data_IF_234380969876
#
_entry.id   IF_234380969876
#
_cell.length_a   1.000
_cell.length_b   1.000
_cell.length_c   1.000
_cell.angle_alpha   90.00
_cell.angle_beta   90.00
_cell.angle_gamma   90.00
#
_symmetry.space_group_name_H-M   'P 1'
#
loop_
_entity.id
_entity.type
_entity.pdbx_description
1 polymer ?
#
# COMPACT_ATOMS: atom_id res chain seq x y z
N UNK A 1 -3.07 32.52 -9.76
CA UNK A 1 -3.69 32.35 -9.26
C UNK A 1 -3.27 29.93 -9.05
N UNK A 2 -3.35 29.84 -7.67
CA UNK A 2 -2.85 28.58 -7.32
C UNK A 2 -3.69 27.53 -7.95
N UNK A 3 -3.00 26.58 -8.79
CA UNK A 3 -3.87 25.70 -9.55
C UNK A 3 -3.86 24.56 -8.89
N UNK A 4 -5.13 24.60 -7.51
CA UNK A 4 -5.13 22.99 -7.37
C UNK A 4 -5.46 22.12 -7.77
N UNK A 5 -5.10 20.81 -7.04
CA UNK A 5 -4.86 19.30 -8.15
C UNK A 5 -6.48 19.15 -7.83
N UNK A 6 -7.34 19.96 -7.05
CA UNK A 6 -8.62 19.41 -7.36
C UNK A 6 -9.62 20.94 -7.42
N UNK A 7 -10.54 20.58 -8.13
CA UNK A 7 -11.54 21.82 -7.77
C UNK A 7 -12.01 22.01 -5.62
N UNK A 8 -12.05 22.97 -5.58
CA UNK A 8 -12.07 23.26 -4.69
C UNK A 8 -13.47 23.09 -3.75
N UNK A 9 -14.60 22.90 -4.44
CA UNK A 9 -15.68 22.57 -4.11
C UNK A 9 -16.29 20.80 -3.91
N UNK A 10 -15.16 20.34 -4.50
CA UNK A 10 -15.11 18.78 -4.27
C UNK A 10 -15.58 18.37 -3.11
N UNK A 11 -15.00 18.77 -1.77
CA UNK A 11 -15.56 18.61 -0.56
C UNK A 11 -16.72 18.29 -0.21
N UNK A 12 -17.42 19.72 -0.73
CA UNK A 12 -18.71 19.98 -0.67
C UNK A 12 -19.70 18.81 -1.00
N UNK A 13 -19.20 18.72 -2.38
CA UNK A 13 -20.39 17.62 -3.61
C UNK A 13 -20.31 16.41 -3.11
N UNK A 14 -19.18 15.73 -2.17
CA UNK A 14 -19.14 14.29 -1.22
C UNK A 14 -20.39 14.53 -0.45
N UNK A 15 -20.33 15.73 0.04
CA UNK A 15 -21.12 15.49 1.51
C UNK A 15 -20.02 15.94 2.66
N UNK A 16 -18.86 16.65 2.44
CA UNK A 16 -17.89 16.52 3.73
C UNK A 16 -16.73 15.52 3.73
N UNK A 17 -16.26 15.84 4.65
CA UNK A 17 -14.86 15.10 5.53
C UNK A 17 -15.57 13.90 5.90
N UNK A 18 -16.51 13.86 6.56
CA UNK A 18 -16.49 12.36 6.99
C UNK A 18 -17.48 11.23 5.95
N UNK A 19 -18.01 12.17 5.03
CA UNK A 19 -18.54 11.57 3.68
C UNK A 19 -17.29 10.66 2.75
N UNK A 20 -16.33 11.60 2.65
CA UNK A 20 -15.20 11.19 1.58
C UNK A 20 -14.42 10.46 2.05
N UNK A 21 -14.42 10.48 4.13
CA UNK A 21 -13.26 9.61 4.58
C UNK A 21 -14.44 8.10 4.67
N UNK A 22 -15.48 7.81 4.59
CA UNK A 22 -16.39 7.03 4.26
C UNK A 22 -15.78 5.77 2.66
N UNK A 23 -15.69 7.06 1.77
CA UNK A 23 -15.50 6.20 0.51
C UNK A 23 -14.03 6.00 0.47
N UNK A 24 -12.91 6.88 0.69
CA UNK A 24 -11.70 6.51 1.07
C UNK A 24 -11.03 5.58 2.00
N UNK A 25 -11.91 5.44 2.91
CA UNK A 25 -11.82 3.44 3.47
C UNK A 25 -12.72 2.79 3.24
N UNK A 26 -13.23 2.52 2.53
CA UNK A 26 -13.74 1.94 1.42
C UNK A 26 -12.91 1.17 -0.05
N UNK A 27 -12.31 1.91 -0.34
CA UNK A 27 -11.32 2.17 -1.48
C UNK A 27 -9.86 1.52 -0.66
N UNK A 28 -9.20 1.63 0.41
CA UNK A 28 -8.45 0.89 1.40
C UNK A 28 -8.48 -0.49 1.35
N UNK A 29 -10.27 -0.83 2.44
CA UNK A 29 -10.66 -2.28 2.32
C UNK A 29 -10.38 -3.08 0.81
N UNK A 30 -10.67 -2.24 -0.61
CA UNK A 30 -10.77 -3.23 -1.65
C UNK A 30 -9.43 -3.35 -1.71
N UNK A 31 -8.72 -2.11 -1.53
CA UNK A 31 -7.29 -2.07 -2.32
C UNK A 31 -6.07 -3.28 -1.31
N UNK A 32 -7.12 -3.57 -0.07
CA UNK A 32 -6.47 -4.63 1.17
C UNK A 32 -6.66 -5.82 0.43
N UNK A 33 -7.90 -6.23 0.23
CA UNK A 33 -8.27 -7.27 -0.39
C UNK A 33 -7.77 -7.68 -2.21
N UNK A 34 -7.15 -7.09 -2.73
CA UNK A 34 -6.86 -6.85 -4.17
C UNK A 34 -5.18 -7.77 -3.64
N UNK A 35 -5.46 -8.10 -4.62
CA UNK A 35 -4.05 -9.29 -4.64
C UNK A 35 -2.69 -8.64 -5.45
N UNK A 36 -3.32 -7.87 -6.32
CA UNK A 36 -1.95 -6.56 -7.45
C UNK A 36 -1.29 -5.39 -6.16
N UNK A 37 -2.64 -5.17 -5.03
CA UNK A 37 -2.27 -3.98 -3.97
C UNK A 37 -1.92 -4.14 -3.56
N UNK A 38 -2.96 -5.52 -2.17
CA UNK A 38 -2.94 -5.59 -1.23
C UNK A 38 -1.21 -6.26 -0.64
N UNK A 39 -0.14 -6.64 -1.46
CA UNK A 39 0.68 -6.65 -1.35
C UNK A 39 1.87 -5.44 -1.08
N UNK A 40 1.13 -4.75 -1.27
CA UNK A 40 1.47 -3.29 -0.87
C UNK A 40 1.61 -2.92 0.63
N UNK A 41 1.09 -3.64 1.66
CA UNK A 41 0.54 -3.16 2.76
C UNK A 41 0.83 -4.37 4.04
N UNK A 42 1.54 -4.03 4.49
CA UNK A 42 2.50 -4.95 5.10
C UNK A 42 1.88 -5.08 6.37
N UNK A 43 1.18 -3.17 6.72
CA UNK A 43 0.16 -3.27 8.60
C UNK A 43 -1.33 -2.37 7.81
N UNK A 44 -1.99 -3.18 7.45
CA UNK A 44 -3.48 -3.47 7.02
C UNK A 44 -4.30 -2.59 7.92
N UNK A 45 -3.76 -2.18 9.38
CA UNK A 45 -4.18 -2.21 10.46
C UNK A 45 -3.79 -0.39 10.63
N UNK A 46 -3.26 -0.05 10.44
CA UNK A 46 -3.09 1.65 10.51
C UNK A 46 -3.86 2.31 9.93
N UNK A 47 -4.01 3.33 10.37
CA UNK A 47 -5.28 4.03 9.37
C UNK A 47 -4.74 4.89 7.73
N UNK A 48 -4.84 4.13 7.00
CA UNK A 48 -4.43 4.92 5.40
C UNK A 48 -5.05 5.38 5.17
N UNK A 49 -6.29 5.34 5.43
CA UNK A 49 -7.52 6.43 4.65
C UNK A 49 -7.93 7.87 5.16
N UNK A 50 -7.40 7.73 6.88
CA UNK A 50 -7.65 9.11 7.17
C UNK A 50 -6.22 10.09 6.67
N UNK A 51 -4.45 9.12 6.58
CA UNK A 51 -3.61 9.73 5.92
C UNK A 51 -4.27 10.26 4.36
N UNK A 52 -4.55 9.28 3.57
CA UNK A 52 -5.62 9.97 1.87
C UNK A 52 -6.21 11.10 2.81
N UNK A 53 -6.92 11.14 3.11
CA UNK A 53 -8.00 12.49 3.68
C UNK A 53 -7.50 13.70 3.95
N UNK A 54 -6.63 13.28 4.72
CA UNK A 54 -5.50 14.69 5.15
C UNK A 54 -4.98 15.27 4.04
N UNK A 55 -4.34 14.69 2.98
CA UNK A 55 -3.43 14.89 1.73
C UNK A 55 -4.49 15.71 1.00
N UNK A 56 -6.02 14.54 0.87
CA UNK A 56 -6.87 15.47 -0.18
C UNK A 56 -6.82 16.46 0.32
N UNK A 57 -8.18 16.70 1.74
CA UNK A 57 -7.88 18.54 2.06
C UNK A 57 -6.94 19.00 1.67
N UNK A 58 -5.46 18.93 2.21
CA UNK A 58 -4.73 19.94 1.53
C UNK A 58 -4.46 20.13 0.07
N UNK A 59 -4.86 19.17 -0.42
CA UNK A 59 -4.82 19.50 -2.09
C UNK A 59 -6.03 19.88 -2.45
N UNK A 60 -7.41 20.35 -2.03
CA UNK A 60 -8.48 21.29 -1.92
C UNK A 60 -8.07 22.84 -1.28
N UNK A 61 -7.08 22.72 -0.66
CA UNK A 61 -7.02 24.13 -0.11
C UNK A 61 -7.59 24.44 1.19
N UNK A 62 -8.58 22.85 1.75
CA UNK A 62 -9.37 22.76 2.99
C UNK A 62 -8.57 23.19 4.14
N UNK A 63 -7.64 22.50 4.88
CA UNK A 63 -6.85 22.65 5.95
C UNK A 63 -5.23 22.38 5.32
N UNK A 64 -4.50 22.23 6.74
CA UNK A 64 -3.13 21.78 6.87
C UNK A 64 -3.07 20.92 7.59
N UNK A 65 -3.86 19.38 7.62
CA UNK A 65 -3.61 18.35 8.36
C UNK A 65 -2.76 17.05 7.99
N UNK A 66 -2.54 17.51 6.65
CA UNK A 66 -1.28 16.90 6.00
C UNK A 66 0.11 17.05 6.15
N UNK A 67 -0.12 18.37 6.55
CA UNK A 67 1.81 19.08 6.87
C UNK A 67 1.75 18.63 8.16
N UNK A 68 0.88 18.88 9.21
CA UNK A 68 0.71 17.97 10.17
C UNK A 68 1.63 16.85 10.73
N UNK A 69 0.93 16.19 9.63
CA UNK A 69 1.43 14.79 9.63
C UNK A 69 2.85 14.68 9.49
N UNK A 70 3.72 15.60 8.89
CA UNK A 70 4.73 15.19 8.11
C UNK A 70 4.78 15.03 6.80
N UNK A 71 3.92 15.52 5.89
CA UNK A 71 3.70 16.01 4.43
C UNK A 71 4.14 15.25 3.96
N UNK A 72 4.57 15.31 2.63
CA UNK A 72 5.19 14.72 1.82
C UNK A 72 6.24 13.65 2.01
N UNK A 73 7.23 14.52 2.41
CA UNK A 73 8.38 13.41 3.03
C UNK A 73 8.25 12.61 4.16
N UNK A 74 6.80 12.53 4.94
CA UNK A 74 6.21 11.09 5.57
C UNK A 74 5.99 10.40 4.70
N UNK A 75 5.08 10.85 3.76
CA UNK A 75 4.29 9.91 2.66
C UNK A 75 5.23 9.14 1.76
N UNK A 76 6.18 9.58 1.18
CA UNK A 76 7.25 9.11 0.19
C UNK A 76 8.11 8.51 1.31
N UNK A 77 8.28 8.77 2.69
CA UNK A 77 8.73 7.11 3.25
C UNK A 77 8.00 5.82 3.47
N UNK A 78 6.54 6.17 3.46
CA UNK A 78 5.74 5.33 3.48
C UNK A 78 5.45 4.29 2.05
N UNK A 79 5.42 5.79 0.65
CA UNK A 79 5.41 4.87 -0.36
C UNK A 79 6.85 4.11 -0.72
N UNK A 80 8.31 4.65 0.10
CA UNK A 80 9.03 3.35 -0.06
C UNK A 80 9.56 2.47 0.32
N UNK A 81 8.37 2.43 1.32
CA UNK A 81 8.21 0.87 2.30
C UNK A 81 7.48 -0.12 1.45
N UNK A 82 6.57 0.44 0.53
CA UNK A 82 5.60 -0.52 -0.19
C UNK A 82 6.04 -0.41 -0.96
N UNK A 83 7.13 0.01 -1.94
CA UNK A 83 7.56 -0.28 -3.04
C UNK A 83 9.06 -1.42 -3.07
N UNK A 84 9.55 -1.40 -1.50
CA UNK A 84 10.13 -2.69 -0.60
C UNK A 84 9.35 -3.92 -0.13
N UNK A 85 8.07 -3.36 -0.02
CA UNK A 85 7.36 -4.70 0.88
C UNK A 85 7.83 -6.13 0.38
N UNK A 86 8.43 -7.09 1.05
CA UNK A 86 8.35 -8.78 0.68
C UNK A 86 7.44 -9.45 0.41
N UNK A 87 6.37 -9.24 0.64
CA UNK A 87 5.01 -9.53 0.45
C UNK A 87 4.44 -9.19 -1.06
N UNK A 88 5.47 -8.50 -2.27
CA UNK A 88 5.49 -8.48 -3.90
C UNK A 88 6.38 -9.60 -3.91
N UNK A 89 7.27 -10.35 -3.33
CA UNK A 89 7.89 -11.29 -3.95
C UNK A 89 6.93 -12.65 -4.41
N UNK A 90 5.77 -12.57 -3.12
CA UNK A 90 4.72 -13.79 -3.60
C UNK A 90 3.45 -13.29 -4.27
N UNK A 91 3.40 -12.17 -4.69
CA UNK A 91 1.99 -11.94 -5.00
C UNK A 91 2.02 -12.48 -6.77
N UNK A 92 0.80 -11.97 -7.47
CA UNK A 92 0.61 -12.07 -8.84
C UNK A 92 2.16 -11.49 -9.42
N UNK A 93 2.22 -11.69 -10.97
CA UNK A 93 3.51 -10.96 -11.55
C UNK A 93 3.28 -9.73 -11.38
N UNK A 94 1.95 -9.03 -12.02
CA UNK A 94 1.15 -7.60 -12.35
C UNK A 94 1.72 -6.79 -10.87
N UNK A 95 2.23 -7.30 -9.81
CA UNK A 95 2.83 -6.52 -9.25
C UNK A 95 4.07 -6.14 -8.66
N UNK A 96 4.71 -6.78 -9.72
CA UNK A 96 6.16 -5.95 -10.15
C UNK A 96 6.97 -7.13 -9.07
N UNK A 97 8.88 -6.70 -9.09
CA UNK A 97 9.24 -7.26 -8.20
C UNK A 97 9.42 -5.81 -7.07
N UNK A 98 10.46 -6.79 -5.91
CA UNK A 98 10.11 -5.90 -4.76
C UNK A 98 11.46 -4.67 -5.52
N UNK A 99 11.25 -3.62 -4.97
CA UNK A 99 12.29 -2.40 -5.29
C UNK A 99 12.23 -1.70 -6.61
N UNK A 100 11.63 -2.04 -7.61
CA UNK A 100 11.36 -1.86 -8.79
C UNK A 100 9.83 -0.88 -9.22
N UNK A 101 9.97 0.18 -8.48
CA UNK A 101 8.94 1.32 -8.10
C UNK A 101 8.07 0.72 -8.42
N UNK A 102 6.94 1.29 -8.36
CA UNK A 102 5.10 0.85 -8.60
C UNK A 102 5.05 0.39 -10.18
N UNK A 103 3.94 -0.66 -10.04
CA UNK A 103 3.89 -0.99 -11.71
C UNK A 103 2.61 -0.49 -12.48
N UNK A 104 2.73 -0.63 -13.73
CA UNK A 104 1.72 -0.04 -14.45
C UNK A 104 0.36 -0.28 -14.44
N UNK A 105 -0.06 -1.37 -14.08
CA UNK A 105 -0.97 -2.48 -13.86
C UNK A 105 -0.81 -1.75 -12.01
N UNK A 106 -0.54 -1.54 -10.76
CA UNK A 106 -0.88 -1.16 -9.49
C UNK A 106 -1.45 -0.13 -9.94
N UNK A 107 -0.50 1.17 -10.52
CA UNK A 107 -1.58 2.36 -10.74
C UNK A 107 -2.38 2.51 -11.61
N UNK A 108 -3.17 1.11 -12.78
CA UNK A 108 -4.50 1.37 -12.84
C UNK A 108 -5.58 0.54 -12.04
N UNK A 109 -4.87 -0.46 -11.61
CA UNK A 109 -6.18 -1.22 -9.90
C UNK A 109 -6.34 -0.07 -8.93
N UNK A 110 -5.42 0.52 -9.08
CA UNK A 110 -5.59 1.74 -7.37
C UNK A 110 -6.48 2.64 -8.27
N UNK A 111 -6.21 3.48 -9.57
CA UNK A 111 -7.48 4.00 -9.89
C UNK A 111 -8.87 3.43 -10.12
N UNK A 112 -8.34 2.41 -10.60
CA UNK A 112 -10.12 1.69 -10.80
C UNK A 112 -10.70 1.15 -9.43
N UNK A 113 -10.00 0.77 -8.45
CA UNK A 113 -10.52 0.86 -6.92
C UNK A 113 -11.24 2.13 -6.32
N UNK A 114 -10.57 3.21 -6.66
CA UNK A 114 -11.23 4.69 -6.25
C UNK A 114 -12.49 4.71 -7.25
N UNK A 115 -12.74 4.51 -8.27
CA UNK A 115 -14.10 4.60 -9.36
C UNK A 115 -14.90 3.69 -8.62
N UNK A 116 -14.49 2.85 -8.38
CA UNK A 116 -15.26 1.89 -7.61
C UNK A 116 -16.35 2.01 -6.14
N UNK A 117 -15.00 2.22 -5.60
CA UNK A 117 -15.45 2.86 -4.42
C UNK A 117 -16.47 4.44 -4.64
N UNK A 118 -16.30 5.21 -5.40
CA UNK A 118 -17.03 6.37 -5.39
C UNK A 118 -18.40 5.52 -6.32
N UNK A 119 -18.49 4.76 -7.08
CA UNK A 119 -19.80 3.84 -7.45
C UNK A 119 -20.65 3.24 -6.57
N UNK A 120 -20.20 2.63 -5.40
CA UNK A 120 -20.92 2.10 -4.08
C UNK A 120 -21.16 3.08 -3.69
N UNK A 121 -20.46 4.41 -3.55
CA UNK A 121 -21.46 5.47 -2.07
C UNK A 121 -22.29 6.11 -3.36
N UNK A 122 -22.47 5.90 -4.63
CA UNK A 122 -23.49 6.52 -5.35
C UNK A 122 -22.76 8.14 -5.88
N UNK A 123 -21.72 8.71 -5.80
CA UNK A 123 -21.42 9.38 -6.05
C UNK A 123 -21.70 10.40 -7.06
N UNK A 124 -22.10 11.93 -7.44
CA UNK A 124 -21.71 12.51 -8.82
C UNK A 124 -21.17 12.68 -9.70
N UNK A 125 -22.19 11.89 -10.89
CA UNK A 125 -20.39 10.87 -11.59
C UNK A 125 -19.81 12.22 -12.76
N UNK A 126 -20.40 13.69 -12.75
CA UNK A 126 -19.93 14.89 -13.58
C UNK A 126 -19.33 15.72 -13.17
N UNK A 127 -19.67 15.91 -11.14
CA UNK A 127 -19.81 16.94 -10.39
C UNK A 127 -18.13 16.44 -9.07
N UNK A 128 -18.40 15.24 -9.59
CA UNK A 128 -16.91 14.75 -8.41
C UNK A 128 -16.42 13.61 -9.17
N UNK A 129 -17.48 12.50 -9.40
CA UNK A 129 -16.42 11.15 -9.87
C UNK A 129 -15.13 11.81 -11.13
N UNK A 130 -15.71 12.08 -12.27
CA UNK A 130 -14.51 12.70 -13.05
C UNK A 130 -14.06 13.55 -12.65
N UNK A 131 -14.02 15.08 -11.95
CA UNK A 131 -12.50 15.90 -11.72
C UNK A 131 -11.84 15.46 -10.18
N UNK A 132 -12.64 14.57 -9.21
CA UNK A 132 -11.62 13.55 -8.47
C UNK A 132 -10.77 12.37 -9.06
N UNK A 133 -11.18 12.05 -10.40
CA UNK A 133 -10.13 11.00 -11.08
C UNK A 133 -9.31 11.54 -11.95
N UNK A 134 -9.50 12.83 -12.08
CA UNK A 134 -8.72 13.77 -13.17
C UNK A 134 -7.52 13.99 -12.34
N UNK A 135 -7.92 14.30 -11.36
CA UNK A 135 -6.80 15.29 -10.31
C UNK A 135 -6.37 14.07 -9.77
N UNK A 136 -6.77 12.83 -9.72
CA UNK A 136 -5.62 11.68 -8.96
C UNK A 136 -5.03 11.23 -9.88
N UNK A 137 -5.42 11.07 -11.24
CA UNK A 137 -4.43 10.54 -12.78
C UNK A 137 -3.25 11.72 -12.50
N UNK A 138 -3.65 12.72 -12.38
CA UNK A 138 -2.62 13.37 -12.78
C UNK A 138 -1.51 13.51 -11.80
N UNK A 139 -1.75 13.31 -10.27
CA UNK A 139 -0.96 13.27 -9.53
C UNK A 139 -0.38 12.16 -9.48
N UNK A 140 -0.95 10.98 -9.82
CA UNK A 140 -0.05 9.59 -9.96
C UNK A 140 1.51 9.52 -10.57
N UNK A 141 1.62 10.32 -11.69
CA UNK A 141 2.99 11.42 -12.22
C UNK A 141 4.24 11.39 -11.39
N UNK A 142 3.91 11.19 -9.75
CA UNK A 142 4.55 11.36 -9.36
C UNK A 142 4.95 10.46 -8.73
N UNK A 143 4.87 9.18 -8.79
CA UNK A 143 5.21 7.71 -9.02
C UNK A 143 6.09 7.14 -9.47
N UNK A 144 5.79 7.92 -10.68
CA UNK A 144 6.63 7.23 -12.19
C UNK A 144 8.32 7.42 -11.91
N UNK A 145 8.98 6.96 -12.88
CA UNK A 145 8.32 5.81 -13.79
C UNK A 145 7.75 4.82 -13.18
N UNK A 146 6.42 4.15 -14.15
CA UNK A 146 6.29 3.22 -13.42
C UNK A 146 6.87 2.04 -14.18
N UNK A 147 6.79 0.70 -13.68
CA UNK A 147 7.83 -0.72 -13.88
C UNK A 147 7.05 -1.12 -15.02
N UNK A 148 7.06 -2.18 -16.06
CA UNK A 148 6.30 -3.17 -16.40
C UNK A 148 6.01 -4.10 -14.99
N UNK A 149 5.48 -4.93 -15.84
CA UNK A 149 5.24 -6.58 -15.20
C UNK A 149 6.31 -7.23 -14.97
N UNK A 150 6.66 -8.26 -14.63
CA UNK A 150 7.53 -9.33 -14.53
C UNK A 150 7.50 -10.42 -15.81
N UNK A 151 8.75 -10.44 -16.76
CA UNK A 151 8.81 -10.83 -17.51
C UNK A 151 9.21 -12.90 -17.13
N UNK A 152 8.44 -13.39 -18.09
CA UNK A 152 8.29 -14.83 -17.78
C UNK A 152 9.48 -15.42 -17.93
N UNK A 153 10.87 -14.81 -18.70
CA UNK A 153 12.12 -14.52 -18.69
C UNK A 153 12.71 -13.98 -17.54
N UNK A 154 12.54 -14.93 -16.19
CA UNK A 154 14.10 -14.75 -15.59
C UNK A 154 14.72 -15.77 -14.71
N UNK A 155 15.58 -16.31 -15.70
CA UNK A 155 17.08 -17.19 -15.29
C UNK A 155 17.24 -17.20 -14.35
N UNK A 156 16.90 -18.20 -13.63
CA UNK A 156 17.45 -18.83 -11.97
C UNK A 156 18.12 -18.09 -11.48
N UNK A 157 19.31 -17.19 -11.80
CA UNK A 157 20.63 -16.59 -11.37
C UNK A 157 20.43 -15.52 -10.29
N UNK A 158 19.73 -14.81 -10.51
CA UNK A 158 19.58 -13.27 -9.95
C UNK A 158 18.12 -12.96 -9.07
N UNK A 159 17.52 -14.05 -8.50
CA UNK A 159 16.70 -13.73 -7.68
C UNK A 159 16.80 -14.09 -6.45
N UNK A 160 18.00 -13.50 -5.73
CA UNK A 160 17.96 -13.69 -4.23
C UNK A 160 18.00 -12.27 -4.12
N UNK A 161 16.80 -11.86 -3.39
CA UNK A 161 16.39 -10.92 -2.93
C UNK A 161 16.94 -11.56 -1.28
N UNK A 162 18.16 -10.59 -1.04
CA UNK A 162 18.84 -10.82 0.57
C UNK A 162 17.96 -10.50 1.54
N UNK A 163 16.54 -11.72 1.95
CA UNK A 163 15.92 -11.94 2.88
C UNK A 163 17.36 -12.10 3.98
N UNK A 164 16.99 -11.21 4.93
CA UNK A 164 17.56 -10.86 5.80
C UNK A 164 17.14 -12.46 6.44
N UNK A 165 17.56 -13.72 7.04
CA UNK A 165 16.99 -14.91 7.35
C UNK A 165 17.21 -14.23 8.67
N UNK A 166 16.06 -13.92 9.58
CA UNK A 166 16.17 -14.24 10.99
C UNK A 166 16.17 -15.47 11.43
N UNK A 167 16.96 -15.90 11.79
CA UNK A 167 17.22 -17.07 12.40
C UNK A 167 16.26 -17.16 13.39
N UNK A 168 14.67 -17.59 13.53
CA UNK A 168 14.40 -17.66 15.04
C UNK A 168 15.07 -19.16 15.80
N UNK A 169 15.85 -19.06 16.40
CA UNK A 169 16.56 -20.00 17.18
C UNK A 169 15.55 -21.15 18.00
N UNK A 170 15.33 -22.17 17.19
CA UNK A 170 14.84 -23.20 18.04
C UNK A 170 16.15 -23.43 18.90
N UNK A 171 15.59 -23.55 20.16
CA UNK A 171 16.81 -24.22 21.09
C UNK A 171 15.87 -25.48 21.68
N UNK A 172 17.18 -27.16 20.73
CA UNK A 172 16.72 -28.27 20.88
C UNK A 172 17.34 -28.62 22.13
N UNK A 173 16.72 -28.73 23.17
CA UNK A 173 17.01 -29.51 24.41
C UNK A 173 16.69 -31.13 23.97
N UNK A 174 18.09 -32.13 23.67
CA UNK A 174 17.87 -33.27 24.48
C UNK A 174 18.75 -34.32 23.72
N UNK A 175 20.20 -34.37 24.01
CA UNK A 175 20.94 -35.81 24.25
C UNK A 175 21.58 -35.97 25.57
N UNK A 176 21.56 -36.12 26.78
CA UNK A 176 21.46 -37.65 26.27
C UNK A 176 22.72 -38.84 26.34
N UNK A 177 23.68 -38.91 27.35
CA UNK A 177 24.46 -40.05 27.51
C UNK A 177 24.31 -41.05 29.06
N UNK A 178 23.39 -42.16 28.58
CA UNK A 178 24.15 -43.43 29.42
C UNK A 178 24.85 -44.08 30.38
N UNK A 179 23.88 -44.79 31.57
CA UNK A 179 24.41 -46.42 32.21
C UNK A 179 25.84 -46.22 32.62
N UNK A 180 25.90 -46.44 33.94
CA UNK A 180 26.92 -47.46 34.46
C UNK A 180 26.16 -48.17 35.57
N UNK A 181 26.32 -49.57 35.48
CA UNK A 181 25.93 -50.65 36.11
C UNK A 181 26.66 -51.29 37.38
N UNK A 182 26.62 -50.80 38.52
CA UNK A 182 26.91 -52.44 39.39
C UNK A 182 27.84 -51.99 40.24
N UNK A 183 26.58 -52.08 41.77
CA UNK A 183 26.93 -53.67 42.15
C UNK A 183 26.00 -53.66 43.82
N UNK A 184 25.43 -54.57 43.91
CA UNK A 184 25.40 -55.46 45.28
C UNK A 184 25.58 -55.18 46.74
N UNK A 185 24.66 -54.79 47.41
CA UNK A 185 23.79 -55.85 48.65
C UNK A 185 24.96 -55.26 49.76
N UNK A 186 23.38 -55.51 50.57
CA UNK A 186 23.16 -55.58 52.18
C UNK A 186 23.76 -54.08 53.01
#
# INVERSE_FOLDING_TARGET
MTKFLFPSNLLEVVGGKDAFEGVVKRFYELSFEDPILGCLYEDKTEPHHLRFAAWFYSACGVDDSYRRMGGTRHVNKLHKKSQHCPLRGEAPKEAGYVGDGFTVQQRNRWLRLQLQACEEFDLPKEEFVKPYIKGLSKFMVVYGPFSEARTDEVDSAATKCPVHRVEVGVSSSLTGVERGLGRASI
#
